data_IF_671949305751
#
_entry.id   IF_671949305751
#
_cell.length_a   1.000
_cell.length_b   1.000
_cell.length_c   1.000
_cell.angle_alpha   90.00
_cell.angle_beta   90.00
_cell.angle_gamma   90.00
#
_symmetry.space_group_name_H-M   'P 1'
#
loop_
_entity.id
_entity.type
_entity.pdbx_description
1 polymer ?
#
# COMPACT_ATOMS: atom_id res chain seq x y z
N UNK A 1 8.45 -19.07 -10.26
CA UNK A 1 7.76 -19.10 -9.17
C UNK A 1 7.24 -17.16 -8.81
N UNK A 2 8.88 -16.81 -9.25
CA UNK A 2 8.52 -15.20 -8.88
C UNK A 2 8.18 -14.32 -9.93
N UNK A 3 8.04 -14.74 -11.03
CA UNK A 3 7.29 -14.15 -12.00
C UNK A 3 5.79 -14.01 -12.24
N UNK A 4 5.36 -15.13 -12.28
CA UNK A 4 4.06 -15.25 -12.00
C UNK A 4 3.21 -14.47 -10.49
N UNK A 5 3.91 -13.91 -9.66
CA UNK A 5 3.24 -13.33 -8.56
C UNK A 5 3.35 -11.98 -8.78
N UNK A 6 4.34 -11.73 -9.93
CA UNK A 6 4.89 -10.28 -10.01
C UNK A 6 3.77 -9.52 -10.82
N UNK A 7 3.57 -10.70 -12.36
CA UNK A 7 2.30 -10.24 -13.30
C UNK A 7 0.78 -10.20 -12.54
N UNK A 8 0.28 -11.11 -11.21
CA UNK A 8 -0.61 -10.74 -10.41
C UNK A 8 -0.89 -10.04 -9.54
N UNK A 9 0.08 -8.97 -9.24
CA UNK A 9 0.64 -7.70 -8.38
C UNK A 9 -0.15 -6.93 -9.52
N UNK A 10 0.53 -6.62 -10.43
CA UNK A 10 0.30 -5.49 -11.93
C UNK A 10 -0.62 -5.82 -12.10
N UNK A 11 -1.48 -6.94 -12.91
CA UNK A 11 -2.82 -7.34 -13.26
C UNK A 11 -3.48 -7.19 -12.21
N UNK A 12 -3.56 -7.12 -10.97
CA UNK A 12 -4.43 -6.63 -9.72
C UNK A 12 -4.76 -5.22 -9.70
N UNK A 13 -3.94 -4.73 -9.56
CA UNK A 13 -3.71 -3.04 -9.39
C UNK A 13 -4.40 -2.13 -10.62
N UNK A 14 -3.92 -2.80 -11.74
CA UNK A 14 -4.74 -2.14 -13.21
C UNK A 14 -5.99 -2.15 -13.06
N UNK A 15 -6.36 -3.76 -12.67
CA UNK A 15 -8.09 -4.07 -13.01
C UNK A 15 -8.81 -3.29 -11.45
N UNK A 16 -8.21 -2.79 -10.34
CA UNK A 16 -8.33 -2.02 -9.77
C UNK A 16 -9.46 -0.60 -9.70
N UNK A 17 -7.88 -0.14 -10.59
CA UNK A 17 -8.09 1.34 -10.68
C UNK A 17 -8.79 1.62 -12.07
N UNK A 18 -8.75 0.39 -12.84
CA UNK A 18 -9.64 0.55 -14.37
C UNK A 18 -11.00 0.37 -13.89
N UNK A 19 -11.75 -0.65 -12.63
CA UNK A 19 -13.12 -0.58 -12.31
C UNK A 19 -13.21 0.36 -11.46
N UNK A 20 -12.76 1.30 -10.59
CA UNK A 20 -12.91 2.32 -9.47
C UNK A 20 -12.91 3.49 -10.45
N UNK A 21 -12.20 3.69 -11.74
CA UNK A 21 -12.33 5.14 -12.30
C UNK A 21 -13.44 5.06 -13.23
N UNK A 22 -13.81 3.53 -13.80
CA UNK A 22 -15.52 3.55 -14.07
C UNK A 22 -16.32 4.00 -13.34
N UNK A 23 -17.31 5.15 -13.54
CA UNK A 23 -18.02 5.58 -12.38
C UNK A 23 -19.56 5.05 -13.00
N UNK A 24 -19.57 4.28 -14.07
CA UNK A 24 -20.69 3.09 -13.60
C UNK A 24 -20.45 1.77 -12.88
N UNK A 25 -19.52 1.45 -12.29
CA UNK A 25 -19.25 0.59 -11.24
C UNK A 25 -19.09 0.76 -9.56
N UNK A 26 -19.81 1.82 -9.55
CA UNK A 26 -20.14 2.04 -8.19
C UNK A 26 -19.93 1.38 -6.94
N UNK A 27 -20.83 -0.21 -7.30
CA UNK A 27 -20.98 -1.02 -6.38
C UNK A 27 -19.99 -1.70 -5.87
N UNK A 28 -19.06 -2.04 -6.62
CA UNK A 28 -17.73 -2.57 -7.14
C UNK A 28 -16.63 -1.37 -6.23
N UNK A 29 -16.63 -0.53 -5.89
CA UNK A 29 -15.91 0.49 -5.71
C UNK A 29 -16.71 0.85 -3.87
N UNK A 30 -17.58 0.34 -3.67
CA UNK A 30 -18.31 0.66 -2.24
C UNK A 30 -17.98 -1.09 -1.62
N UNK A 31 -17.92 -1.89 -2.59
CA UNK A 31 -17.39 -3.56 -1.56
C UNK A 31 -15.78 -3.54 -1.58
N UNK A 32 -14.99 -2.93 -2.51
CA UNK A 32 -13.74 -3.12 -2.39
C UNK A 32 -13.32 -1.82 -1.47
N UNK A 33 -13.64 -0.65 -1.13
CA UNK A 33 -13.33 0.26 -0.35
C UNK A 33 -13.53 -0.31 1.37
N UNK A 34 -14.37 -1.33 1.45
CA UNK A 34 -14.10 -2.16 3.06
C UNK A 34 -13.58 -3.08 3.22
N UNK A 35 -12.98 -4.13 1.77
CA UNK A 35 -11.72 -5.35 1.74
C UNK A 35 -10.67 -5.59 2.89
N UNK A 36 -10.57 -4.16 3.18
CA UNK A 36 -9.41 -3.91 4.54
C UNK A 36 -10.32 -4.16 6.07
N UNK A 37 -11.48 -4.41 6.09
CA UNK A 37 -12.47 -4.00 7.35
C UNK A 37 -12.77 -5.73 7.62
N UNK A 38 -12.02 -6.26 8.72
CA UNK A 38 -12.42 -7.56 8.80
C UNK A 38 -14.07 -7.77 9.26
N UNK A 39 -14.60 -7.04 9.20
CA UNK A 39 -15.99 -7.56 9.75
C UNK A 39 -16.96 -7.52 8.31
N UNK A 40 -16.06 -7.03 7.59
CA UNK A 40 -16.57 -6.97 6.22
C UNK A 40 -15.74 -6.70 4.38
N UNK A 41 -15.01 -7.98 4.82
CA UNK A 41 -14.04 -8.21 3.83
C UNK A 41 -14.56 -9.13 3.13
N UNK A 42 -15.48 -10.09 3.51
CA UNK A 42 -15.80 -11.27 2.42
C UNK A 42 -16.66 -10.90 1.27
N UNK A 43 -17.08 -9.46 1.70
CA UNK A 43 -17.59 -9.02 0.59
C UNK A 43 -16.78 -8.88 -1.09
N UNK A 44 -15.49 -8.72 -0.63
CA UNK A 44 -14.79 -8.55 -1.77
C UNK A 44 -13.91 -9.81 -2.10
N UNK A 45 -14.46 -10.59 -1.61
CA UNK A 45 -13.54 -11.86 -1.89
C UNK A 45 -13.51 -12.77 -3.49
N UNK A 46 -14.76 -12.46 -3.93
CA UNK A 46 -15.04 -12.82 -5.12
C UNK A 46 -14.46 -12.12 -6.06
N UNK A 47 -14.18 -10.68 -5.92
CA UNK A 47 -12.71 -9.84 -6.64
C UNK A 47 -11.46 -10.13 -6.59
N UNK A 48 -11.11 -10.90 -5.00
CA UNK A 48 -9.96 -11.07 -4.79
C UNK A 48 -9.22 -12.50 -5.56
N UNK A 49 -10.46 -13.24 -5.57
CA UNK A 49 -10.10 -14.73 -5.83
C UNK A 49 -9.30 -15.22 -6.96
N UNK A 50 -9.85 -14.40 -8.02
CA UNK A 50 -8.84 -14.15 -9.46
C UNK A 50 -7.32 -14.27 -9.52
N UNK A 51 -6.77 -13.43 -8.35
CA UNK A 51 -5.53 -13.01 -7.83
C UNK A 51 -4.43 -13.47 -7.12
N UNK A 52 -5.50 -14.12 -6.32
CA UNK A 52 -4.73 -14.79 -4.86
C UNK A 52 -5.27 -15.66 -4.47
N UNK A 53 -4.38 -16.27 -3.52
CA UNK A 53 -4.89 -18.19 -2.72
C UNK A 53 -5.50 -17.17 -1.27
N UNK A 54 -6.96 -17.39 -1.65
CA UNK A 54 -7.93 -16.88 0.12
C UNK A 54 -7.60 -17.33 0.81
N UNK A 55 -7.15 -18.87 0.98
CA UNK A 55 -6.52 -19.23 2.04
C UNK A 55 -5.24 -19.47 3.12
N UNK A 56 -4.17 -18.02 1.42
CA UNK A 56 -3.53 -17.98 2.45
C UNK A 56 -3.99 -16.44 2.89
N UNK A 57 -3.36 -16.06 4.38
CA UNK A 57 -4.21 -14.82 5.25
C UNK A 57 -2.99 -14.16 4.38
N UNK A 58 -1.69 -13.96 4.55
CA UNK A 58 -0.97 -13.29 3.60
C UNK A 58 -0.99 -12.70 2.32
N UNK A 59 -1.24 -13.84 1.57
CA UNK A 59 -1.99 -13.13 0.30
C UNK A 59 -3.18 -12.41 0.50
N UNK A 60 -4.32 -13.13 1.10
CA UNK A 60 -5.09 -12.55 1.47
C UNK A 60 -5.30 -11.00 1.62
N UNK A 61 -4.98 -10.51 2.65
CA UNK A 61 -4.64 -9.49 3.76
C UNK A 61 -4.11 -8.52 2.64
N UNK A 62 -2.90 -8.79 1.83
CA UNK A 62 -2.18 -7.99 1.25
C UNK A 62 -3.12 -7.54 0.26
N UNK A 63 -3.45 -8.01 -0.71
CA UNK A 63 -4.72 -7.92 -1.56
C UNK A 63 -5.91 -7.14 -1.22
N UNK A 64 -6.36 -7.82 -0.01
CA UNK A 64 -7.36 -6.46 0.46
C UNK A 64 -6.56 -5.25 0.86
N UNK A 65 -5.67 -4.53 1.14
CA UNK A 65 -5.40 -3.76 1.89
C UNK A 65 -5.35 -2.86 0.82
N UNK A 66 -4.62 -3.23 -0.39
CA UNK A 66 -4.08 -2.24 -1.63
C UNK A 66 -5.20 -2.14 -2.40
N UNK A 67 -6.44 -3.14 -2.61
CA UNK A 67 -7.62 -2.91 -3.30
C UNK A 67 -8.39 -1.73 -2.41
N UNK A 68 -8.66 -2.03 -1.00
CA UNK A 68 -9.08 -0.96 -0.46
C UNK A 68 -8.16 0.53 -0.74
N UNK A 69 -7.21 0.13 -0.22
CA UNK A 69 -6.67 1.75 -0.55
C UNK A 69 -6.39 2.41 -1.69
N UNK A 70 -6.54 1.56 -3.05
CA UNK A 70 -7.03 2.50 -4.11
C UNK A 70 -8.37 2.69 -4.64
N UNK A 71 -9.21 1.84 -4.08
CA UNK A 71 -10.73 2.48 -4.40
C UNK A 71 -10.78 3.50 -2.85
N UNK A 72 -10.01 3.48 -1.81
CA UNK A 72 -10.71 5.16 -1.49
C UNK A 72 -9.80 6.30 -2.21
N UNK A 73 -8.65 6.13 -2.71
CA UNK A 73 -7.90 7.13 -3.41
C UNK A 73 -8.59 7.57 -4.93
N UNK A 74 -8.85 6.34 -5.62
CA UNK A 74 -9.52 6.44 -7.17
C UNK A 74 -8.37 7.53 -7.52
N UNK A 75 -7.11 6.87 -8.12
CA UNK A 75 -6.19 7.15 -9.05
C UNK A 75 -6.73 6.86 -10.38
N UNK A 76 -6.07 7.82 -11.21
CA UNK A 76 -5.98 7.64 -12.46
C UNK A 76 -5.32 6.34 -13.06
N UNK A 77 -4.27 6.64 -12.59
CA UNK A 77 -2.76 5.66 -12.75
C UNK A 77 -2.15 4.71 -11.19
N UNK A 78 -1.40 4.35 -11.17
CA UNK A 78 -0.60 3.82 -10.11
C UNK A 78 0.64 4.71 -10.46
N UNK A 79 0.66 4.99 -9.09
CA UNK A 79 1.85 6.26 -8.84
C UNK A 79 3.10 5.49 -8.72
N UNK A 80 4.08 6.20 -8.34
CA UNK A 80 5.77 5.92 -8.38
C UNK A 80 6.66 5.49 -7.07
N UNK A 81 5.77 6.35 -6.44
CA UNK A 81 6.43 6.84 -4.86
C UNK A 81 6.55 5.38 -4.38
N UNK A 82 7.99 5.22 -3.64
CA UNK A 82 8.21 4.01 -2.46
C UNK A 82 6.88 4.51 -0.71
N UNK A 83 7.02 3.65 -0.24
CA UNK A 83 6.27 4.17 1.46
C UNK A 83 7.61 4.85 2.14
N UNK A 84 8.42 4.82 2.32
CA UNK A 84 9.58 5.98 2.85
C UNK A 84 9.46 7.13 2.31
N UNK A 85 9.52 7.15 0.79
CA UNK A 85 9.79 8.02 -0.35
C UNK A 85 8.08 8.88 0.25
N UNK A 86 7.25 8.47 -0.32
CA UNK A 86 5.62 9.28 0.13
C UNK A 86 5.87 9.89 1.60
N UNK A 87 6.31 9.30 2.69
CA UNK A 87 6.13 9.76 4.17
C UNK A 87 7.36 11.10 4.23
N UNK A 88 8.46 10.91 3.37
CA UNK A 88 9.48 12.10 3.02
C UNK A 88 8.56 12.90 2.53
N UNK A 89 7.88 13.08 0.88
CA UNK A 89 7.64 13.68 0.44
C UNK A 89 6.91 15.02 1.38
N UNK A 90 6.03 14.14 2.18
CA UNK A 90 4.77 15.00 3.00
C UNK A 90 5.35 15.42 4.21
N UNK A 91 6.70 15.67 4.11
CA UNK A 91 7.50 16.30 5.19
C UNK A 91 7.97 17.44 5.13
N UNK A 92 7.95 17.84 3.31
CA UNK A 92 7.99 18.93 2.92
C UNK A 92 9.17 20.51 3.19
N UNK A 93 10.44 19.63 3.85
CA UNK A 93 11.18 20.02 4.53
C UNK A 93 11.25 20.44 6.11
N UNK A 94 10.15 20.40 6.66
CA UNK A 94 9.76 20.70 8.16
C UNK A 94 10.45 19.63 9.08
N UNK A 95 11.14 19.78 9.96
CA UNK A 95 11.96 19.08 10.97
C UNK A 95 10.82 18.13 11.50
N UNK A 96 9.77 18.90 12.39
CA UNK A 96 8.93 18.08 12.98
C UNK A 96 8.01 17.43 12.59
N UNK A 97 7.90 17.40 11.27
CA UNK A 97 6.71 16.87 10.29
C UNK A 97 7.72 15.46 10.44
N UNK A 98 8.99 15.88 9.54
CA UNK A 98 9.95 14.29 9.63
C UNK A 98 9.82 13.88 10.93
N UNK A 99 10.27 14.61 11.88
CA UNK A 99 10.70 13.44 13.33
C UNK A 99 9.46 12.63 13.71
N UNK A 100 7.61 13.10 13.12
CA UNK A 100 6.40 12.40 13.22
C UNK A 100 6.47 11.10 12.11
N UNK A 101 6.59 11.27 11.06
CA UNK A 101 6.66 10.67 9.88
C UNK A 101 8.30 9.42 9.90
N UNK A 102 9.14 9.80 10.57
CA UNK A 102 9.97 8.86 11.13
C UNK A 102 9.75 7.65 12.64
N UNK A 103 8.62 8.40 13.35
CA UNK A 103 7.85 7.05 14.09
C UNK A 103 6.98 6.60 13.44
N UNK A 104 6.42 6.98 12.55
CA UNK A 104 5.87 6.12 11.90
C UNK A 104 6.44 4.94 11.01
N UNK A 105 7.38 5.01 10.13
CA UNK A 105 8.27 4.46 9.71
C UNK A 105 8.72 3.57 10.55
N UNK A 106 9.11 3.75 11.82
CA UNK A 106 9.89 2.96 12.67
C UNK A 106 8.74 1.80 13.22
N UNK A 107 7.55 2.01 13.30
CA UNK A 107 6.67 1.33 13.40
C UNK A 107 5.96 0.33 12.55
N UNK A 108 6.32 0.56 11.40
CA UNK A 108 5.82 -0.15 10.55
C UNK A 108 7.29 -0.83 10.29
N UNK A 109 8.58 -0.50 10.52
CA UNK A 109 9.37 -1.65 9.94
C UNK A 109 9.94 -2.78 11.62
N UNK A 110 9.43 -2.32 12.53
CA UNK A 110 9.14 -3.19 13.54
C UNK A 110 8.28 -4.16 13.15
N UNK A 111 7.25 -4.75 12.25
CA UNK A 111 6.38 -5.32 12.58
C UNK A 111 6.86 -6.73 11.59
N UNK A 112 7.52 -7.31 12.10
CA UNK A 112 7.93 -8.80 11.35
C UNK A 112 7.09 -10.09 10.70
N UNK A 113 5.63 -9.90 11.02
CA UNK A 113 4.74 -10.05 10.42
C UNK A 113 3.53 -9.51 9.18
N UNK A 114 3.17 -9.94 8.53
CA UNK A 114 1.93 -9.01 7.64
C UNK A 114 0.89 -8.89 8.52
N UNK A 115 0.67 -9.79 9.78
CA UNK A 115 -0.80 -9.58 10.22
C UNK A 115 -0.01 -8.63 11.23
N UNK A 116 0.87 -8.19 11.66
CA UNK A 116 1.18 -7.12 12.66
C UNK A 116 1.59 -6.02 11.46
N UNK A 117 1.98 -5.70 10.33
CA UNK A 117 2.23 -5.00 9.40
C UNK A 117 0.79 -4.04 8.94
N UNK A 118 -0.59 -5.07 8.74
CA UNK A 118 -1.33 -4.30 8.02
C UNK A 118 -2.05 -3.30 8.43
N UNK A 119 -2.28 -3.62 10.15
CA UNK A 119 -3.51 -2.93 10.87
C UNK A 119 -2.32 -1.04 10.57
N UNK A 120 -1.42 -1.14 10.89
CA UNK A 120 -0.17 -0.22 10.67
C UNK A 120 -0.45 0.70 9.65
N UNK A 121 0.15 -0.14 8.41
CA UNK A 121 0.30 0.43 7.13
C UNK A 121 -1.11 0.82 6.69
N UNK A 122 -2.14 0.29 6.82
CA UNK A 122 -3.64 0.63 6.97
C UNK A 122 -3.66 2.39 7.19
N UNK A 123 -3.44 2.85 8.67
CA UNK A 123 -3.44 3.93 9.11
C UNK A 123 -2.44 5.02 8.10
N UNK A 124 -1.60 4.52 7.64
CA UNK A 124 -0.11 5.04 7.18
C UNK A 124 -0.90 5.31 5.91
N UNK A 125 -1.60 4.24 5.34
CA UNK A 125 -1.66 5.19 3.83
C UNK A 125 -2.78 5.91 4.04
N UNK A 126 -4.22 5.66 4.78
CA UNK A 126 -4.94 6.87 5.18
C UNK A 126 -4.21 8.23 4.74
N UNK A 127 -3.21 7.91 6.24
CA UNK A 127 -2.80 9.19 6.57
C UNK A 127 -2.15 10.34 4.81
N UNK A 128 -1.26 9.04 4.31
CA UNK A 128 -0.62 9.45 3.16
C UNK A 128 -1.85 9.90 1.96
N UNK A 129 -2.69 9.51 2.08
CA UNK A 129 -3.86 9.48 1.07
C UNK A 129 -4.51 10.71 1.74
N UNK A 130 -4.97 11.08 2.96
CA UNK A 130 -5.71 12.29 3.39
C UNK A 130 -4.36 13.14 3.32
N UNK A 131 -3.04 13.67 2.90
CA UNK A 131 -2.27 14.47 2.77
C UNK A 131 -2.13 14.77 1.27
N UNK A 132 -2.83 14.17 0.30
CA UNK A 132 -2.71 14.02 -1.36
C UNK A 132 -1.29 13.76 -1.66
N UNK A 133 -0.92 12.40 -0.66
CA UNK A 133 0.58 11.82 -1.06
C UNK A 133 -0.17 10.83 -2.33
N UNK A 134 1.09 10.52 -2.66
CA UNK A 134 0.88 8.92 -4.06
C UNK A 134 1.77 8.04 -3.63
N UNK A 135 1.70 7.07 -3.98
CA UNK A 135 2.21 5.51 -3.93
C UNK A 135 1.97 5.25 -5.21
N UNK A 136 3.27 4.14 -5.01
CA UNK A 136 3.23 2.88 -6.15
C UNK A 136 2.53 1.79 -5.78
N UNK A 137 1.27 1.56 -6.03
CA UNK A 137 0.68 0.12 -5.74
C UNK A 137 1.01 -0.87 -5.69
N UNK A 138 1.16 -0.65 -7.67
CA UNK A 138 1.72 -2.49 -7.31
C UNK A 138 3.39 -2.85 -6.90
N UNK A 139 4.03 -1.63 -6.93
CA UNK A 139 5.33 -1.85 -6.31
C UNK A 139 5.16 -2.46 -4.65
N UNK A 140 4.04 -1.56 -4.28
CA UNK A 140 3.54 -1.47 -2.42
C UNK A 140 2.96 -3.52 -2.09
N UNK A 141 2.45 -3.49 -3.27
CA UNK A 141 1.79 -5.18 -3.45
C UNK A 141 2.61 -6.14 -3.12
N UNK A 142 3.78 -5.63 -4.33
CA UNK A 142 5.16 -6.84 -4.21
C UNK A 142 5.80 -6.85 -2.99
N UNK A 143 5.67 -6.00 -2.59
CA UNK A 143 6.82 -5.85 -1.25
C UNK A 143 6.19 -6.50 0.08
N UNK A 144 4.84 -5.90 0.01
CA UNK A 144 3.73 -6.79 1.24
C UNK A 144 3.93 -8.36 0.82
N UNK A 145 3.59 -9.04 -0.45
CA UNK A 145 3.98 -10.67 -0.74
C UNK A 145 5.30 -10.50 -0.36
N UNK A 146 6.06 -10.35 -0.70
CA UNK A 146 7.57 -10.34 -0.29
C UNK A 146 8.03 -10.03 1.40
N UNK A 147 7.36 -9.62 2.22
CA UNK A 147 7.35 -9.19 3.74
C UNK A 147 9.09 -9.35 3.91
N UNK A 148 9.89 -8.97 4.08
CA UNK A 148 11.35 -9.05 4.85
C UNK A 148 11.75 -8.45 5.11
N UNK A 149 13.35 -8.30 6.28
CA UNK A 149 14.24 -7.55 6.19
C UNK A 149 14.81 -6.28 4.85
N UNK A 150 15.04 -7.08 3.87
CA UNK A 150 15.37 -6.24 2.80
C UNK A 150 14.62 -5.24 2.66
N UNK A 151 13.03 -5.19 1.90
CA UNK A 151 11.66 -4.34 2.46
C UNK A 151 11.77 -3.37 2.93
N UNK A 152 11.77 -3.70 4.83
CA UNK A 152 12.12 -2.54 6.04
C UNK A 152 13.74 -1.43 6.06
N UNK A 153 14.21 -2.53 5.17
CA UNK A 153 15.96 -1.81 4.90
C UNK A 153 15.75 -0.96 3.53
N UNK A 154 14.55 -1.09 2.44
CA UNK A 154 14.61 0.05 1.42
C UNK A 154 13.72 0.89 2.32
N UNK A 155 12.59 0.96 2.61
CA UNK A 155 11.83 2.01 3.01
C UNK A 155 12.58 3.25 4.05
N UNK A 156 13.29 2.20 4.58
CA UNK A 156 14.37 3.42 5.90
C UNK A 156 15.12 3.80 4.54
N UNK A 157 16.16 3.35 3.72
CA UNK A 157 17.02 4.17 2.86
C UNK A 157 16.27 5.28 2.20
N UNK A 158 14.57 5.03 1.47
CA UNK A 158 14.00 6.22 0.90
C UNK A 158 13.44 7.26 1.75
N UNK A 159 12.86 7.22 3.01
CA UNK A 159 13.26 7.91 3.76
C UNK A 159 14.56 9.09 4.64
N UNK A 160 15.68 8.19 4.85
CA UNK A 160 16.52 8.82 5.26
C UNK A 160 18.21 9.14 4.61
N UNK A 161 17.95 8.29 3.22
CA UNK A 161 19.31 8.51 2.04
C UNK A 161 19.01 9.87 1.44
N UNK A 162 17.88 9.99 0.55
CA UNK A 162 17.61 11.48 0.46
C UNK A 162 17.46 12.58 0.49
N UNK A 163 17.78 12.94 1.99
CA UNK A 163 18.29 13.72 2.32
C UNK A 163 19.61 14.26 2.70
N UNK A 164 20.78 13.21 2.17
CA UNK A 164 21.61 13.83 2.38
C UNK A 164 22.56 14.14 1.02
N UNK A 165 21.43 14.53 -0.44
CA UNK A 165 21.77 14.73 -1.48
C UNK A 165 20.87 16.38 -1.73
N UNK A 166 20.92 17.11 -0.64
CA UNK A 166 20.43 18.29 -0.69
C UNK A 166 20.87 19.12 -0.11
N UNK A 167 22.16 18.77 0.91
CA UNK A 167 23.03 20.31 1.18
C UNK A 167 24.72 19.76 0.71
N UNK A 168 24.40 20.64 -0.74
CA UNK A 168 25.68 21.12 -1.14
C UNK A 168 25.01 22.55 -1.57
#
# INVERSE_FOLDING_TARGET
MNNEKQSSSSAFVQYVIKRCSNGKDTGFRAVMRRADNPNQCSAAWEYLVPFCDLASDHQRLSFALIGAAIAREKPEHDGTSGVGEALLKLCNGDKDAKERAGVRLRRLIACDSIQELIPVLQRTLQYIQSKGGTLCYERLLRELLFWNERTRIEWTKQFYEKDNNGEE
#
